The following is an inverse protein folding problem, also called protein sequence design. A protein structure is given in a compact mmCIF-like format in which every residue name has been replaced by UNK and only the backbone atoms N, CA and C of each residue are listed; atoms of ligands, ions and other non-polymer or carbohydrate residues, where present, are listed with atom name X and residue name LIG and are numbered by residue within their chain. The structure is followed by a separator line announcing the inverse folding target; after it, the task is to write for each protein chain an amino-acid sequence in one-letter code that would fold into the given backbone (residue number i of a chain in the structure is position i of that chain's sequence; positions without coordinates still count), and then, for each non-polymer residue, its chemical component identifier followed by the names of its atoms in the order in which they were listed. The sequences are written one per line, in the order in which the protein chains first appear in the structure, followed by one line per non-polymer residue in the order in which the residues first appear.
data_IF_248445546710
#
_entry.id   IF_248445546710
#
_cell.length_a   1.000
_cell.length_b   1.000
_cell.length_c   1.000
_cell.angle_alpha   90.00
_cell.angle_beta   90.00
_cell.angle_gamma   90.00
#
_symmetry.space_group_name_H-M   'P 1'
#
loop_
_entity.id
_entity.type
_entity.pdbx_description
1 polymer ?
#
# COMPACT_ATOMS: atom_id res chain seq x y z
N UNK A 1 20.77 10.93 21.39
CA UNK A 1 20.65 9.65 21.71
C UNK A 1 20.65 9.47 20.67
N UNK A 2 21.45 8.55 19.99
CA UNK A 2 21.48 7.57 18.56
C UNK A 2 20.17 6.96 18.51
N UNK A 3 19.34 7.09 17.80
CA UNK A 3 17.94 6.52 17.60
C UNK A 3 18.26 4.76 17.14
N UNK A 4 17.89 3.69 17.79
CA UNK A 4 18.22 2.75 17.76
C UNK A 4 17.67 2.03 16.37
N UNK A 5 17.92 2.17 15.22
CA UNK A 5 17.92 1.38 13.65
C UNK A 5 17.18 0.57 14.34
N UNK A 6 16.13 -0.02 14.41
CA UNK A 6 14.68 -0.96 14.43
C UNK A 6 14.49 -1.59 12.81
N UNK A 7 15.22 -2.56 12.07
CA UNK A 7 14.66 -2.90 11.32
C UNK A 7 13.65 -3.96 11.21
N UNK A 8 12.65 -3.97 10.49
CA UNK A 8 11.73 -4.29 9.81
C UNK A 8 11.27 -5.69 8.67
N UNK A 9 11.65 -6.69 8.66
CA UNK A 9 11.41 -7.96 7.58
C UNK A 9 9.68 -7.37 7.14
N UNK A 10 9.34 -7.33 5.92
CA UNK A 10 7.99 -7.73 5.29
C UNK A 10 8.44 -8.46 4.21
N UNK A 11 7.23 -9.53 4.15
CA UNK A 11 6.99 -10.54 3.02
C UNK A 11 5.38 -9.91 2.54
N UNK A 12 5.12 -10.26 1.37
CA UNK A 12 3.89 -10.38 0.66
C UNK A 12 3.58 -11.49 -0.17
N UNK A 13 2.62 -11.64 0.32
CA UNK A 13 1.87 -13.14 -0.80
C UNK A 13 0.74 -12.33 -1.18
N UNK A 14 0.10 -12.63 -2.81
CA UNK A 14 -1.16 -11.75 -3.18
C UNK A 14 -1.53 -13.51 -3.96
N UNK A 15 -2.75 -14.21 -3.83
CA UNK A 15 -3.50 -14.56 -4.92
C UNK A 15 -4.42 -14.14 -5.39
N UNK A 16 -4.92 -14.13 -6.34
CA UNK A 16 -6.10 -13.85 -7.84
C UNK A 16 -7.27 -15.04 -7.14
N UNK A 17 -8.45 -14.61 -7.32
CA UNK A 17 -9.34 -14.89 -7.25
C UNK A 17 -9.41 -16.29 -8.47
N UNK A 18 -9.96 -16.97 -7.92
CA UNK A 18 -10.36 -18.50 -9.35
C UNK A 18 -10.40 -18.24 -10.62
N UNK A 19 -9.98 -18.54 -11.49
CA UNK A 19 -10.11 -18.01 -12.97
C UNK A 19 -9.82 -16.26 -13.10
N UNK A 20 -9.11 -16.12 -12.25
CA UNK A 20 -8.58 -14.20 -12.42
C UNK A 20 -7.40 -14.52 -12.77
N UNK A 21 -6.97 -13.33 -13.69
CA UNK A 21 -5.48 -13.56 -13.77
C UNK A 21 -4.75 -12.78 -12.87
N UNK A 22 -5.37 -11.41 -12.25
CA UNK A 22 -4.58 -10.26 -11.10
C UNK A 22 -5.87 -10.42 -9.69
N UNK A 23 -5.18 -10.14 -8.46
CA UNK A 23 -5.58 -10.11 -7.32
C UNK A 23 -6.44 -8.36 -7.44
N UNK A 24 -7.56 -8.56 -6.75
CA UNK A 24 -8.05 -7.36 -6.83
C UNK A 24 -7.68 -6.54 -5.59
N UNK A 25 -6.75 -6.82 -4.31
CA UNK A 25 -5.87 -6.30 -4.02
C UNK A 25 -4.69 -5.97 -4.15
N UNK A 26 -3.74 -4.55 -3.44
CA UNK A 26 -2.73 -4.54 -3.99
C UNK A 26 -2.29 -4.07 -2.65
N UNK A 27 -1.04 -5.17 -2.09
CA UNK A 27 0.12 -4.71 -1.40
C UNK A 27 1.64 -4.09 -1.55
N UNK A 28 1.65 -2.79 -0.63
CA UNK A 28 2.99 -2.20 -0.81
C UNK A 28 4.05 -1.80 0.54
N UNK A 29 5.20 -1.53 0.46
CA UNK A 29 6.35 -1.37 1.54
C UNK A 29 6.42 0.31 1.16
N UNK A 30 6.29 1.23 2.14
CA UNK A 30 6.97 2.59 1.63
C UNK A 30 8.19 2.35 2.78
N UNK A 31 9.01 3.19 2.91
CA UNK A 31 10.79 2.68 4.05
C UNK A 31 10.91 4.41 4.03
N UNK A 32 11.04 4.73 4.89
CA UNK A 32 12.03 6.17 5.69
C UNK A 32 13.21 5.65 6.33
N UNK A 33 13.80 6.81 7.24
CA UNK A 33 14.39 6.41 8.42
C UNK A 33 13.74 6.19 9.37
N UNK A 34 12.91 7.03 9.56
CA UNK A 34 11.73 6.62 10.80
C UNK A 34 10.46 5.83 10.75
N UNK A 35 10.24 5.16 10.08
CA UNK A 35 9.07 4.61 9.53
C UNK A 35 9.22 3.55 8.01
N UNK A 36 8.64 2.44 8.71
CA UNK A 36 8.19 1.40 7.02
C UNK A 36 6.74 1.00 7.71
N UNK A 37 5.99 1.94 6.26
CA UNK A 37 4.67 1.64 5.88
C UNK A 37 4.27 1.05 5.09
N UNK A 38 3.21 -0.16 5.68
CA UNK A 38 2.72 -1.31 5.07
C UNK A 38 1.08 -0.68 4.44
N UNK A 39 0.91 -0.99 3.05
CA UNK A 39 -0.21 -0.32 2.12
C UNK A 39 -0.99 -1.56 2.07
N UNK A 40 -1.95 -1.68 2.37
CA UNK A 40 -3.30 -2.60 1.23
C UNK A 40 -4.37 -1.95 0.88
N UNK A 41 -4.81 -2.22 -0.38
CA UNK A 41 -5.65 -1.48 -0.60
C UNK A 41 -6.63 -3.05 -1.61
N UNK A 42 -8.10 -2.97 -1.32
CA UNK A 42 -8.61 -3.99 -1.69
C UNK A 42 -9.32 -3.11 -2.68
N UNK A 43 -9.62 -3.35 -4.03
CA UNK A 43 -10.20 -3.10 -4.91
C UNK A 43 -11.82 -3.62 -5.12
N UNK A 44 -12.96 -2.97 -4.87
CA UNK A 44 -14.24 -3.04 -5.41
C UNK A 44 -14.07 -4.22 -6.27
N UNK A 45 -14.43 -5.13 -5.91
CA UNK A 45 -14.81 -6.30 -7.12
C UNK A 45 -13.59 -7.85 -7.13
N UNK A 46 -13.63 -8.33 -8.55
CA UNK A 46 -12.37 -8.97 -8.36
C UNK A 46 -11.77 -9.32 -9.70
N UNK A 47 -10.33 -9.25 -9.85
CA UNK A 47 -9.25 -9.54 -11.64
C UNK A 47 -8.92 -8.16 -11.95
N UNK A 48 -8.56 -7.82 -13.21
CA UNK A 48 -7.91 -6.81 -13.67
C UNK A 48 -8.07 -5.75 -13.21
N UNK A 49 -9.73 -5.16 -13.26
CA UNK A 49 -10.45 -3.88 -13.21
C UNK A 49 -9.92 -3.64 -11.17
N UNK A 50 -10.60 -4.35 -10.75
CA UNK A 50 -9.95 -4.30 -9.28
C UNK A 50 -9.00 -4.07 -9.26
N UNK A 51 -7.76 -4.58 -9.46
CA UNK A 51 -6.59 -4.77 -9.45
C UNK A 51 -6.07 -3.10 -8.91
N UNK A 52 -6.57 -2.55 -11.06
CA UNK A 52 -6.52 -1.27 -11.50
C UNK A 52 -6.98 -0.46 -10.24
N UNK A 53 -8.09 -0.23 -9.94
CA UNK A 53 -8.36 0.43 -8.65
C UNK A 53 -7.78 0.56 -7.41
N UNK A 54 -7.58 -0.52 -6.84
CA UNK A 54 -6.29 -0.74 -5.88
C UNK A 54 -5.34 -0.10 -6.06
N UNK A 55 -4.48 -0.11 -7.00
CA UNK A 55 -3.18 0.21 -7.90
C UNK A 55 -3.40 1.61 -7.75
N UNK A 56 -4.38 2.12 -8.24
CA UNK A 56 -4.64 3.75 -8.40
C UNK A 56 -4.89 4.12 -6.64
N UNK A 57 -5.46 4.19 -5.44
CA UNK A 57 -5.80 4.01 -4.38
C UNK A 57 -4.59 3.98 -3.78
N UNK A 58 -3.96 3.13 -3.70
CA UNK A 58 -2.20 3.11 -3.41
C UNK A 58 -1.52 3.96 -3.45
N UNK A 59 -0.97 4.11 -5.27
CA UNK A 59 -0.27 5.05 -5.64
C UNK A 59 -0.73 6.15 -5.53
N UNK A 60 -1.81 6.70 -5.27
CA UNK A 60 -2.42 8.07 -4.49
C UNK A 60 -2.16 8.70 -3.39
N UNK A 61 -2.45 7.64 -2.54
CA UNK A 61 -1.87 7.27 -0.88
C UNK A 61 -0.53 7.44 -1.01
N UNK A 62 0.46 7.14 -1.83
CA UNK A 62 2.02 6.94 -1.43
C UNK A 62 2.48 8.32 -1.88
N UNK A 63 1.87 8.71 -3.15
CA UNK A 63 2.12 10.62 -3.43
C UNK A 63 2.05 11.55 -2.26
N UNK A 64 0.26 11.07 -1.77
CA UNK A 64 0.47 12.31 -0.29
C UNK A 64 1.67 11.86 0.70
N UNK A 65 1.75 10.79 1.02
CA UNK A 65 2.61 10.41 2.06
C UNK A 65 4.23 11.18 1.63
N UNK A 66 4.69 10.78 0.52
CA UNK A 66 5.95 11.43 -0.30
C UNK A 66 6.00 12.73 -0.15
N UNK A 67 4.28 13.33 -0.37
CA UNK A 67 4.25 15.00 -0.14
C UNK A 67 4.40 15.59 1.46
N UNK A 68 4.56 14.99 2.26
CA UNK A 68 4.74 14.67 3.42
C UNK A 68 3.14 15.00 4.35
N UNK A 69 2.35 14.22 3.88
CA UNK A 69 1.15 14.15 4.51
C UNK A 69 1.05 13.30 6.12
N UNK A 70 0.88 13.49 6.74
CA UNK A 70 0.37 12.17 7.85
C UNK A 70 -0.31 11.02 7.24
N UNK A 71 -0.42 10.14 7.40
CA UNK A 71 -0.81 8.75 7.28
C UNK A 71 -2.33 9.39 7.60
N UNK A 72 -2.83 10.18 8.93
CA UNK A 72 -4.43 10.72 9.05
C UNK A 72 -5.12 11.45 7.90
N UNK A 73 -3.99 12.58 7.52
CA UNK A 73 -4.17 13.27 6.85
C UNK A 73 -4.20 12.66 5.03
N UNK A 74 -3.36 11.68 4.50
CA UNK A 74 -3.49 10.91 3.23
C UNK A 74 -4.51 10.69 3.19
N UNK A 75 -5.12 9.58 4.03
CA UNK A 75 -6.30 8.72 4.18
C UNK A 75 -7.88 9.24 3.79
N UNK A 76 -7.70 10.46 4.91
CA UNK A 76 -9.32 11.38 4.55
C UNK A 76 -9.09 11.94 3.09
N UNK A 77 -7.88 12.07 2.52
CA UNK A 77 -8.37 12.88 1.13
C UNK A 77 -8.09 11.75 -0.30
N UNK A 78 -7.41 10.43 0.29
CA UNK A 78 -7.62 9.20 -0.58
C UNK A 78 -8.90 9.22 -1.76
#
# INVERSE_FOLDING_TARGET
MAERYLHFEVAIEQRPKQGRLACGDVASVMRTESETTVIVADGIGSGTSAHVAATLCKSRFEQLLDGGFSLRQAFVRI
#
